data_IF_721472740204
#
_entry.id   IF_721472740204
#
_cell.length_a   1.000
_cell.length_b   1.000
_cell.length_c   1.000
_cell.angle_alpha   90.00
_cell.angle_beta   90.00
_cell.angle_gamma   90.00
#
_symmetry.space_group_name_H-M   'P 1'
#
loop_
_entity.id
_entity.type
_entity.pdbx_description
1 polymer ?
#
# COMPACT_ATOMS: atom_id res chain seq x y z
N UNK A 1 -46.16 36.74 36.80
CA UNK A 1 -45.18 37.52 36.20
C UNK A 1 -44.16 36.29 35.48
N UNK A 2 -44.82 35.96 33.93
CA UNK A 2 -43.88 35.14 33.36
C UNK A 2 -43.19 35.81 32.03
N UNK A 3 -41.63 35.49 31.70
CA UNK A 3 -41.38 36.59 30.89
C UNK A 3 -40.87 35.31 29.55
N UNK A 4 -41.35 35.38 28.49
CA UNK A 4 -41.41 34.44 27.50
C UNK A 4 -40.44 35.23 26.47
N UNK A 5 -39.20 34.91 26.37
CA UNK A 5 -38.49 34.92 25.26
C UNK A 5 -38.91 34.55 23.81
N UNK A 6 -39.83 35.87 23.13
CA UNK A 6 -39.77 36.00 21.76
C UNK A 6 -38.66 36.37 20.84
N UNK A 7 -37.86 36.02 20.16
CA UNK A 7 -36.66 36.44 19.24
C UNK A 7 -37.91 36.50 17.94
N UNK A 8 -37.85 37.34 16.74
CA UNK A 8 -38.05 37.77 15.60
C UNK A 8 -37.53 36.76 14.40
N UNK A 9 -38.18 35.84 13.97
CA UNK A 9 -38.07 35.02 12.67
C UNK A 9 -38.09 35.60 11.76
N UNK A 10 -36.60 36.04 11.11
CA UNK A 10 -36.40 36.59 10.02
C UNK A 10 -34.47 36.86 9.81
N UNK A 11 -33.89 35.80 9.84
CA UNK A 11 -32.15 35.65 9.49
C UNK A 11 -31.28 34.80 9.60
N UNK A 12 -31.80 33.45 9.41
CA UNK A 12 -31.30 32.29 9.13
C UNK A 12 -32.03 31.64 7.35
N UNK A 13 -31.07 31.31 7.01
CA UNK A 13 -31.49 30.53 5.50
C UNK A 13 -30.96 31.87 4.54
N UNK A 14 -29.99 32.45 4.49
CA UNK A 14 -28.91 32.32 3.11
C UNK A 14 -28.64 30.84 2.86
N UNK A 15 -29.08 29.71 2.80
CA UNK A 15 -29.12 28.59 2.37
C UNK A 15 -28.09 29.10 0.85
N UNK A 16 -26.68 28.79 0.81
CA UNK A 16 -25.98 28.64 -0.49
C UNK A 16 -26.69 27.34 -1.26
N UNK A 17 -27.62 28.18 -2.21
CA UNK A 17 -27.80 27.23 -3.81
C UNK A 17 -26.61 27.58 -4.03
N UNK A 18 -26.19 26.33 -4.92
CA UNK A 18 -25.09 26.89 -6.19
C UNK A 18 -24.08 25.72 -5.85
N UNK A 19 -23.37 24.80 -4.91
CA UNK A 19 -22.68 24.01 -6.22
C UNK A 19 -22.71 22.57 -5.38
N UNK A 20 -23.79 21.71 -4.00
CA UNK A 20 -23.84 20.69 -4.22
C UNK A 20 -24.62 19.84 -4.67
N UNK A 21 -24.79 20.14 -6.39
CA UNK A 21 -25.50 19.15 -7.47
C UNK A 21 -25.40 19.47 -8.60
N UNK A 22 -23.81 19.31 -8.87
CA UNK A 22 -23.03 19.52 -10.08
C UNK A 22 -22.10 18.18 -10.42
N UNK A 23 -22.53 16.80 -10.58
CA UNK A 23 -21.74 16.17 -11.34
C UNK A 23 -20.99 14.80 -10.84
N UNK A 24 -21.98 14.27 -9.81
CA UNK A 24 -21.66 12.31 -9.03
C UNK A 24 -22.23 11.82 -10.89
N UNK A 25 -23.21 12.48 -12.01
CA UNK A 25 -23.92 11.77 -12.62
C UNK A 25 -23.48 12.42 -13.75
N UNK A 26 -22.19 13.07 -13.92
CA UNK A 26 -21.32 13.14 -15.19
C UNK A 26 -20.80 11.84 -15.83
N UNK A 27 -21.36 11.64 -16.65
CA UNK A 27 -20.70 10.12 -17.26
C UNK A 27 -19.33 9.96 -17.24
N UNK A 28 -18.53 10.69 -17.32
CA UNK A 28 -17.12 10.59 -16.98
C UNK A 28 -16.60 10.29 -15.24
N UNK A 29 -17.02 11.26 -14.28
CA UNK A 29 -16.78 10.68 -12.96
C UNK A 29 -17.44 9.32 -12.25
N UNK A 30 -18.33 8.92 -13.14
CA UNK A 30 -19.13 7.70 -12.59
C UNK A 30 -18.26 6.41 -13.01
N UNK A 31 -17.95 6.84 -14.04
CA UNK A 31 -16.75 5.71 -15.28
C UNK A 31 -15.37 5.96 -13.97
N UNK A 32 -15.09 6.74 -14.18
CA UNK A 32 -13.76 6.85 -13.06
C UNK A 32 -13.71 6.39 -11.76
N UNK A 33 -15.26 6.75 -10.78
CA UNK A 33 -15.40 6.02 -9.43
C UNK A 33 -15.60 4.30 -9.75
N UNK A 34 -16.49 3.85 -10.69
CA UNK A 34 -16.18 2.39 -11.18
C UNK A 34 -14.87 1.87 -11.13
N UNK A 35 -14.21 2.15 -12.01
CA UNK A 35 -12.65 1.73 -12.17
C UNK A 35 -11.98 1.57 -11.55
N UNK A 36 -11.88 3.01 -10.58
CA UNK A 36 -10.98 2.87 -9.25
C UNK A 36 -11.76 1.75 -8.16
N UNK A 37 -13.19 1.39 -7.61
CA UNK A 37 -13.61 0.61 -7.00
C UNK A 37 -13.04 -0.56 -7.76
N UNK A 38 -13.14 -1.10 -8.77
CA UNK A 38 -13.18 -2.29 -9.20
C UNK A 38 -11.53 -2.36 -9.28
N UNK A 39 -10.47 -1.74 -9.44
CA UNK A 39 -9.03 -1.78 -8.99
C UNK A 39 -8.63 -2.08 -8.10
N UNK A 40 -9.61 -1.66 -7.09
CA UNK A 40 -9.59 -1.96 -5.09
C UNK A 40 -9.57 -3.13 -4.92
N UNK A 41 -10.52 -4.16 -5.30
CA UNK A 41 -11.10 -5.33 -5.86
C UNK A 41 -9.59 -6.11 -6.14
N UNK A 42 -9.20 -5.86 -6.41
CA UNK A 42 -7.97 -6.55 -7.17
C UNK A 42 -7.09 -7.59 -5.85
N UNK A 43 -6.74 -7.07 -4.29
CA UNK A 43 -6.77 -8.52 -3.54
C UNK A 43 -7.72 -9.44 -3.29
N UNK A 44 -8.91 -8.93 -3.82
CA UNK A 44 -10.07 -10.18 -3.29
C UNK A 44 -10.06 -10.76 -4.37
N UNK A 45 -9.66 -10.48 -5.99
CA UNK A 45 -10.31 -11.14 -7.10
C UNK A 45 -8.49 -12.16 -7.03
N UNK A 46 -7.63 -11.70 -6.83
CA UNK A 46 -6.31 -12.46 -7.02
C UNK A 46 -6.81 -14.17 -6.02
N UNK A 47 -7.72 -14.42 -5.27
CA UNK A 47 -7.23 -15.48 -4.28
C UNK A 47 -7.58 -16.45 -5.21
N UNK A 48 -8.82 -16.11 -5.90
CA UNK A 48 -9.68 -17.41 -6.55
C UNK A 48 -8.85 -18.06 -7.81
N UNK A 49 -7.93 -17.32 -8.70
CA UNK A 49 -7.22 -18.20 -9.48
C UNK A 49 -5.85 -18.68 -8.67
N UNK A 50 -5.72 -17.93 -7.55
CA UNK A 50 -4.48 -18.96 -6.90
C UNK A 50 -4.93 -20.19 -6.19
N UNK A 51 -6.32 -19.91 -5.51
CA UNK A 51 -7.37 -21.39 -5.32
C UNK A 51 -7.38 -22.50 -6.36
N UNK A 52 -8.05 -21.98 -7.21
CA UNK A 52 -8.41 -22.74 -8.46
C UNK A 52 -6.86 -23.78 -8.93
N UNK A 53 -5.53 -22.94 -9.12
CA UNK A 53 -4.39 -23.64 -9.21
C UNK A 53 -3.81 -24.57 -8.16
N UNK A 54 -4.31 -24.04 -7.10
CA UNK A 54 -3.78 -24.76 -5.64
C UNK A 54 -4.44 -26.33 -5.94
N UNK A 55 -6.06 -26.08 -6.20
CA UNK A 55 -6.60 -27.32 -6.35
C UNK A 55 -6.16 -28.18 -7.28
N UNK A 56 -6.31 -27.58 -8.64
CA UNK A 56 -5.14 -28.93 -9.68
C UNK A 56 -4.22 -29.02 -9.12
N UNK A 57 -3.00 -28.47 -8.89
CA UNK A 57 -1.75 -29.01 -7.66
C UNK A 57 -2.32 -30.50 -7.09
N UNK A 58 -2.99 -29.89 -6.37
CA UNK A 58 -3.79 -31.31 -5.71
C UNK A 58 -4.29 -32.77 -5.49
N UNK A 59 -5.35 -32.03 -6.73
CA UNK A 59 -6.15 -32.96 -7.74
C UNK A 59 -4.84 -34.23 -8.27
N UNK A 60 -3.63 -33.22 -9.36
CA UNK A 60 -2.52 -34.24 -9.44
C UNK A 60 -1.73 -35.26 -8.91
N UNK A 61 -1.45 -34.00 -7.70
CA UNK A 61 -0.93 -35.30 -6.87
C UNK A 61 -1.52 -36.05 -6.06
N UNK A 62 -2.76 -36.33 -5.81
CA UNK A 62 -3.72 -37.19 -4.95
C UNK A 62 -3.61 -37.96 -6.30
N UNK A 63 -4.29 -37.44 -7.79
CA UNK A 63 -3.67 -38.69 -8.88
C UNK A 63 -2.73 -39.15 -9.26
N UNK A 64 -1.42 -39.39 -8.74
CA UNK A 64 -0.36 -39.60 -8.69
C UNK A 64 -0.01 -40.57 -7.49
N UNK A 65 -0.10 -40.33 -6.91
CA UNK A 65 -0.51 -40.92 -5.43
C UNK A 65 -1.60 -42.16 -5.16
N UNK A 66 -3.14 -41.79 -5.84
CA UNK A 66 -3.68 -42.84 -5.90
C UNK A 66 -3.70 -43.78 -7.10
N UNK A 67 -2.56 -43.57 -7.78
CA UNK A 67 -2.96 -43.65 -9.09
C UNK A 67 -3.72 -43.61 -10.01
N UNK A 68 -4.96 -43.04 -9.69
CA UNK A 68 -5.79 -42.45 -10.93
C UNK A 68 -5.82 -40.94 -10.86
N UNK A 69 -5.35 -40.69 -12.23
CA UNK A 69 -5.36 -39.58 -12.63
C UNK A 69 -6.67 -38.64 -13.12
N UNK A 70 -6.63 -36.91 -12.47
CA UNK A 70 -7.85 -36.50 -12.99
C UNK A 70 -8.52 -36.70 -14.32
N UNK A 71 -9.52 -36.92 -14.86
CA UNK A 71 -10.25 -36.98 -16.11
C UNK A 71 -10.29 -35.70 -16.70
N UNK A 72 -10.20 -35.81 -18.19
CA UNK A 72 -9.88 -34.92 -19.04
C UNK A 72 -10.98 -33.12 -19.07
N UNK A 73 -11.97 -34.25 -18.60
CA UNK A 73 -12.89 -32.90 -18.23
C UNK A 73 -12.73 -32.04 -17.56
N UNK A 74 -12.84 -32.81 -16.18
CA UNK A 74 -11.97 -31.82 -14.76
C UNK A 74 -11.43 -30.95 -15.22
N UNK A 75 -9.90 -31.58 -15.62
CA UNK A 75 -8.46 -30.89 -16.28
C UNK A 75 -8.95 -29.48 -16.87
N UNK A 76 -10.27 -29.66 -18.16
CA UNK A 76 -10.34 -28.50 -19.11
C UNK A 76 -11.16 -27.66 -18.12
N UNK A 77 -12.44 -28.16 -17.45
CA UNK A 77 -13.28 -27.32 -16.40
C UNK A 77 -12.24 -26.29 -15.65
N UNK A 78 -11.37 -27.01 -15.14
CA UNK A 78 -10.49 -26.18 -14.13
C UNK A 78 -9.26 -25.08 -14.54
N UNK A 79 -9.30 -25.48 -16.30
CA UNK A 79 -7.96 -24.74 -16.89
C UNK A 79 -9.36 -23.12 -16.90
N UNK A 80 -10.23 -23.63 -17.48
CA UNK A 80 -11.23 -22.42 -18.10
C UNK A 80 -11.68 -21.89 -16.93
N UNK A 81 -12.00 -22.19 -15.96
CA UNK A 81 -12.07 -21.24 -14.53
C UNK A 81 -10.53 -20.30 -14.43
N UNK A 82 -9.60 -21.28 -14.41
CA UNK A 82 -8.52 -20.82 -13.76
C UNK A 82 -8.22 -19.65 -15.10
N UNK A 83 -8.00 -19.67 -16.32
CA UNK A 83 -7.86 -19.08 -17.37
C UNK A 83 -8.66 -17.67 -17.20
N UNK A 84 -10.15 -17.73 -16.61
CA UNK A 84 -11.47 -16.12 -16.69
C UNK A 84 -11.12 -15.56 -15.28
N UNK A 85 -10.31 -16.38 -14.19
CA UNK A 85 -10.14 -15.88 -12.96
C UNK A 85 -9.12 -15.07 -13.14
N UNK A 86 -8.25 -15.57 -13.44
CA UNK A 86 -6.36 -15.07 -13.89
C UNK A 86 -6.62 -13.55 -14.38
N UNK A 87 -7.50 -13.56 -15.76
CA UNK A 87 -7.73 -12.43 -16.53
C UNK A 87 -8.42 -11.23 -15.71
N UNK A 88 -9.62 -12.00 -14.98
CA UNK A 88 -10.30 -11.21 -14.18
C UNK A 88 -9.16 -10.20 -13.18
N UNK A 89 -8.31 -10.74 -12.61
CA UNK A 89 -7.76 -10.48 -11.31
C UNK A 89 -6.61 -9.69 -12.43
N UNK A 90 -6.17 -10.13 -13.44
CA UNK A 90 -5.15 -9.32 -14.28
C UNK A 90 -5.83 -7.85 -14.89
N UNK A 91 -7.21 -7.80 -14.83
CA UNK A 91 -7.53 -6.74 -15.56
C UNK A 91 -7.92 -5.51 -14.30
N UNK A 92 -8.29 -6.18 -13.04
CA UNK A 92 -8.53 -5.41 -11.68
C UNK A 92 -7.36 -5.25 -11.36
N UNK A 93 -5.85 -5.68 -11.74
CA UNK A 93 -4.70 -5.48 -11.09
C UNK A 93 -4.42 -4.14 -11.83
N UNK A 94 -4.57 -4.08 -13.00
CA UNK A 94 -3.81 -3.39 -13.93
C UNK A 94 -4.75 -2.18 -13.60
N UNK A 95 -5.95 -1.59 -13.41
CA UNK A 95 -6.70 -0.31 -13.21
C UNK A 95 -6.05 0.04 -11.70
N UNK A 96 -6.04 -0.85 -10.67
CA UNK A 96 -5.02 -1.02 -9.47
C UNK A 96 -3.67 -0.01 -9.60
N UNK A 97 -2.62 -0.35 -10.69
CA UNK A 97 -1.89 -0.01 -10.57
C UNK A 97 -1.43 1.53 -11.44
N UNK A 98 -2.54 2.33 -11.87
CA UNK A 98 -3.04 3.33 -12.10
C UNK A 98 -3.44 4.45 -11.45
N UNK A 99 -3.74 4.36 -10.06
CA UNK A 99 -4.11 5.21 -9.02
C UNK A 99 -3.01 5.27 -7.65
N UNK A 100 -2.25 4.13 -7.61
CA UNK A 100 -1.56 4.29 -5.95
C UNK A 100 -0.24 3.33 -6.37
N UNK A 101 0.48 3.12 -7.26
CA UNK A 101 1.65 2.03 -7.52
C UNK A 101 2.48 2.57 -8.86
N UNK A 102 3.57 3.44 -8.37
CA UNK A 102 4.37 3.81 -9.55
C UNK A 102 6.05 2.93 -9.32
N UNK A 103 6.51 2.48 -10.04
CA UNK A 103 7.95 2.08 -10.52
C UNK A 103 8.20 0.73 -10.77
N UNK A 104 9.73 0.24 -10.98
CA UNK A 104 9.84 -0.95 -12.01
C UNK A 104 9.79 -1.91 -11.45
N UNK A 105 9.24 -2.32 -9.88
CA UNK A 105 8.77 -3.51 -9.39
C UNK A 105 7.55 -3.55 -9.94
N UNK A 106 6.41 -2.24 -9.94
CA UNK A 106 5.05 -2.83 -10.18
C UNK A 106 5.11 -3.09 -11.88
N UNK A 107 6.03 -2.15 -12.59
CA UNK A 107 5.73 -2.46 -14.21
C UNK A 107 6.41 -4.23 -14.17
N UNK A 108 7.14 -4.94 -13.43
CA UNK A 108 7.92 -6.21 -13.06
C UNK A 108 6.48 -7.12 -13.00
N UNK A 109 6.13 -6.99 -11.95
CA UNK A 109 4.75 -7.98 -11.67
C UNK A 109 3.75 -7.38 -12.40
N UNK A 110 3.14 -6.34 -13.13
CA UNK A 110 2.99 -6.58 -14.32
C UNK A 110 3.04 -7.62 -15.36
N UNK A 111 4.55 -7.35 -15.64
CA UNK A 111 4.46 -8.70 -17.12
C UNK A 111 4.74 -10.12 -16.40
N UNK A 112 4.97 -10.19 -14.97
CA UNK A 112 4.54 -11.64 -14.70
C UNK A 112 3.09 -11.75 -14.44
N UNK A 113 2.03 -11.12 -14.25
CA UNK A 113 0.54 -11.44 -14.17
C UNK A 113 0.36 -11.73 -15.86
N UNK A 114 1.15 -10.87 -16.58
CA UNK A 114 0.58 -10.95 -17.88
C UNK A 114 1.03 -12.80 -18.33
N UNK A 115 1.95 -13.02 -18.47
CA UNK A 115 3.26 -14.21 -18.10
C UNK A 115 1.97 -15.05 -17.66
N UNK A 116 1.47 -14.90 -16.63
CA UNK A 116 0.92 -16.05 -16.13
C UNK A 116 -0.33 -16.52 -16.39
N UNK A 117 -1.13 -15.18 -16.71
CA UNK A 117 -2.32 -15.60 -17.91
C UNK A 117 -2.21 -16.14 -19.02
N UNK A 118 -0.97 -16.09 -20.11
CA UNK A 118 -0.21 -16.52 -21.16
C UNK A 118 0.05 -18.00 -20.73
N UNK A 119 0.38 -18.24 -19.88
CA UNK A 119 0.75 -19.33 -19.13
C UNK A 119 -0.50 -20.27 -19.10
N UNK A 120 -1.63 -19.80 -18.38
CA UNK A 120 -2.97 -20.52 -18.15
C UNK A 120 -3.63 -20.90 -19.40
N UNK A 121 -3.27 -20.02 -20.14
CA UNK A 121 -3.67 -20.13 -21.51
C UNK A 121 -3.40 -21.55 -22.61
N UNK A 122 -2.15 -21.46 -22.19
CA UNK A 122 -1.41 -22.42 -23.33
C UNK A 122 -1.38 -23.92 -22.17
N UNK A 123 -1.75 -23.34 -20.94
CA UNK A 123 -2.45 -25.15 -19.96
C UNK A 123 -3.91 -25.57 -20.09
N UNK A 124 -4.67 -24.29 -20.68
CA UNK A 124 -5.91 -25.03 -21.11
C UNK A 124 -5.65 -25.27 -22.70
N UNK A 125 -4.91 -25.20 -23.27
CA UNK A 125 -4.50 -25.68 -25.18
C UNK A 125 -4.12 -26.83 -24.64
N UNK A 126 -3.03 -27.09 -23.25
CA UNK A 126 -2.74 -28.96 -23.44
C UNK A 126 -4.15 -29.54 -22.79
N UNK A 127 -4.98 -29.03 -22.03
CA UNK A 127 -5.87 -29.61 -21.30
C UNK A 127 -6.90 -29.97 -22.53
N UNK A 128 -7.20 -29.22 -23.43
CA UNK A 128 -8.46 -29.26 -24.06
C UNK A 128 -8.07 -30.53 -25.53
N UNK A 129 -6.44 -30.26 -25.77
CA UNK A 129 -5.73 -30.96 -26.42
C UNK A 129 -5.56 -32.52 -26.42
N UNK A 130 -5.77 -32.62 -24.70
CA UNK A 130 -5.38 -34.19 -24.05
C UNK A 130 -3.59 -34.05 -23.93
N UNK A 131 -3.27 -33.39 -23.89
CA UNK A 131 -1.70 -33.02 -24.09
C UNK A 131 -1.09 -33.08 -22.78
N UNK A 132 -0.25 -34.53 -22.31
CA UNK A 132 0.25 -34.67 -21.33
C UNK A 132 1.17 -33.81 -20.87
N UNK A 133 1.84 -33.69 -21.73
CA UNK A 133 3.40 -32.50 -22.14
C UNK A 133 3.12 -31.61 -21.88
N UNK A 134 2.08 -30.73 -22.67
CA UNK A 134 1.89 -29.22 -22.51
C UNK A 134 1.38 -29.32 -21.26
N UNK A 135 0.43 -29.72 -20.85
CA UNK A 135 -0.75 -29.66 -19.64
C UNK A 135 0.37 -29.63 -18.07
N UNK A 136 1.43 -30.50 -18.34
CA UNK A 136 2.11 -30.63 -17.13
C UNK A 136 3.28 -29.45 -17.48
N UNK A 137 4.04 -29.35 -18.51
CA UNK A 137 4.46 -28.22 -18.02
C UNK A 137 4.21 -26.59 -18.01
N UNK A 138 2.75 -26.77 -19.22
CA UNK A 138 2.39 -25.26 -18.28
C UNK A 138 2.02 -25.20 -16.98
N UNK A 139 1.21 -26.19 -16.51
CA UNK A 139 1.07 -26.05 -14.84
C UNK A 139 2.38 -25.59 -14.40
N UNK A 140 4.15 -26.65 -14.42
CA UNK A 140 4.60 -26.10 -13.69
C UNK A 140 5.36 -24.81 -13.86
N UNK A 141 5.21 -24.00 -15.17
CA UNK A 141 5.38 -22.91 -15.49
C UNK A 141 4.31 -21.90 -14.40
N UNK A 142 3.17 -22.10 -15.03
CA UNK A 142 1.80 -21.26 -14.31
C UNK A 142 1.97 -21.47 -12.71
N UNK A 143 2.74 -22.23 -12.12
CA UNK A 143 2.76 -22.17 -10.63
C UNK A 143 4.39 -21.15 -10.10
N UNK A 144 5.13 -21.36 -11.06
CA UNK A 144 6.15 -20.30 -10.72
C UNK A 144 5.76 -19.26 -11.28
N UNK A 145 5.20 -18.52 -12.16
CA UNK A 145 4.80 -17.36 -12.30
C UNK A 145 3.81 -16.73 -11.52
N UNK A 146 3.45 -17.80 -10.79
CA UNK A 146 2.19 -17.20 -9.81
C UNK A 146 2.95 -16.76 -8.27
N UNK A 147 3.85 -17.60 -8.16
CA UNK A 147 5.11 -17.47 -6.95
C UNK A 147 5.78 -16.49 -7.22
N UNK A 148 6.08 -16.13 -8.03
CA UNK A 148 6.90 -15.12 -8.66
C UNK A 148 6.38 -13.80 -8.41
N UNK A 149 5.23 -13.95 -9.17
CA UNK A 149 4.07 -12.61 -9.30
C UNK A 149 3.51 -12.45 -7.40
N UNK A 150 3.62 -13.52 -6.46
CA UNK A 150 2.89 -13.27 -5.10
C UNK A 150 4.27 -12.47 -4.52
N UNK A 151 5.66 -12.99 -4.61
CA UNK A 151 6.51 -12.39 -4.53
C UNK A 151 6.65 -10.86 -3.97
N UNK A 152 6.41 -10.38 -5.33
CA UNK A 152 6.86 -9.02 -6.29
C UNK A 152 5.30 -8.34 -5.27
N UNK A 153 4.22 -8.81 -5.46
CA UNK A 153 2.96 -8.51 -4.95
C UNK A 153 3.18 -8.27 -3.31
N UNK A 154 3.66 -9.03 -2.56
CA UNK A 154 3.93 -8.81 -1.35
C UNK A 154 4.98 -7.80 -0.75
N UNK A 155 6.31 -7.35 -1.77
CA UNK A 155 6.99 -6.19 -1.88
C UNK A 155 6.27 -5.20 -2.06
N UNK A 156 5.57 -4.55 -2.95
CA UNK A 156 4.82 -3.82 -3.37
C UNK A 156 3.86 -3.32 -2.18
N UNK A 157 3.32 -4.37 -1.14
CA UNK A 157 2.33 -3.77 -0.44
C UNK A 157 2.89 -3.71 1.12
N UNK A 158 4.00 -4.44 1.57
CA UNK A 158 4.96 -4.87 2.71
C UNK A 158 6.22 -4.36 2.57
N UNK A 159 6.86 -3.77 1.33
CA UNK A 159 8.02 -3.45 1.55
C UNK A 159 8.98 -5.27 0.95
N UNK A 160 10.07 -4.71 0.68
CA UNK A 160 11.21 -5.53 0.64
C UNK A 160 11.53 -6.21 1.23
N UNK A 161 11.84 -5.97 2.47
CA UNK A 161 12.62 -6.47 3.87
C UNK A 161 11.39 -7.22 4.53
N UNK A 162 10.20 -7.19 4.36
CA UNK A 162 8.66 -7.26 5.05
C UNK A 162 9.11 -9.15 5.92
N UNK A 163 9.82 -9.91 5.34
CA UNK A 163 9.30 -11.52 5.54
C UNK A 163 11.02 -11.40 6.47
N UNK A 164 11.59 -10.44 6.29
CA UNK A 164 13.13 -10.98 6.83
C UNK A 164 13.32 -10.34 7.83
N UNK A 165 12.34 -8.65 8.34
CA UNK A 165 12.43 -8.01 9.35
C UNK A 165 12.69 -8.81 10.71
N UNK A 166 11.98 -10.26 10.98
CA UNK A 166 11.47 -10.49 12.34
C UNK A 166 13.10 -11.22 12.80
N UNK A 167 14.07 -11.40 11.79
CA UNK A 167 14.63 -12.47 11.78
C UNK A 167 16.06 -11.65 11.76
N UNK A 168 15.94 -10.04 11.14
CA UNK A 168 17.19 -9.36 11.99
C UNK A 168 17.19 -7.86 12.60
N UNK A 169 15.73 -7.88 12.98
CA UNK A 169 15.47 -6.90 14.26
C UNK A 169 15.79 -7.05 15.72
N UNK A 170 16.94 -6.80 16.23
CA UNK A 170 17.82 -6.62 17.64
C UNK A 170 16.34 -6.20 18.48
N UNK A 171 16.16 -7.23 19.34
CA UNK A 171 15.53 -6.77 20.32
C UNK A 171 15.58 -5.83 21.10
N UNK A 172 15.16 -4.86 21.19
CA UNK A 172 15.15 -3.56 22.25
C UNK A 172 15.67 -4.23 23.52
N UNK A 173 16.87 -3.38 24.18
CA UNK A 173 17.47 -3.54 24.98
C UNK A 173 16.85 -3.66 26.26
N UNK A 174 16.89 -4.98 27.02
CA UNK A 174 15.68 -5.35 28.08
C UNK A 174 16.04 -4.02 29.04
N UNK A 175 14.82 -3.00 29.25
CA UNK A 175 14.92 -1.96 30.21
C UNK A 175 15.46 -2.40 31.75
N UNK A 176 16.47 -2.67 31.74
CA UNK A 176 17.37 -3.25 33.52
C UNK A 176 16.63 -1.91 34.67
N UNK A 177 15.78 -2.29 35.07
CA UNK A 177 15.57 -1.96 36.12
C UNK A 177 16.49 -1.41 36.87
N UNK A 178 17.69 -0.82 37.19
CA UNK A 178 19.02 -1.11 37.79
C UNK A 178 18.98 0.29 38.55
N UNK A 179 18.53 0.36 40.08
CA UNK A 179 19.04 1.33 40.59
C UNK A 179 19.77 2.53 40.29
N UNK A 180 18.87 3.58 40.65
CA UNK A 180 19.60 4.75 41.35
C UNK A 180 20.85 4.78 42.07
N UNK A 181 21.97 5.43 41.81
CA UNK A 181 22.87 5.57 42.39
C UNK A 181 24.34 4.72 41.78
N UNK A 182 24.72 5.50 40.90
CA UNK A 182 25.98 5.45 40.90
C UNK A 182 26.86 6.25 39.67
N UNK A 183 26.96 7.59 39.87
CA UNK A 183 28.28 8.10 38.85
C UNK A 183 28.58 8.07 37.79
N UNK A 184 27.87 8.85 36.94
CA UNK A 184 28.20 8.85 35.06
C UNK A 184 28.89 10.34 34.95
N UNK A 185 29.58 10.62 34.72
CA UNK A 185 30.33 11.86 33.87
C UNK A 185 30.62 10.87 32.80
N UNK A 186 30.03 9.81 32.11
CA UNK A 186 29.86 9.36 30.61
C UNK A 186 29.60 10.29 29.83
N UNK A 187 30.47 10.56 29.03
CA UNK A 187 30.30 11.83 28.36
C UNK A 187 28.77 11.67 27.44
N UNK A 188 27.62 12.08 27.61
CA UNK A 188 26.79 12.21 26.60
C UNK A 188 26.75 12.87 25.80
N UNK A 189 27.12 11.83 24.70
CA UNK A 189 26.81 12.65 23.19
C UNK A 189 25.46 13.01 23.27
N UNK A 190 25.88 14.23 22.85
CA UNK A 190 23.98 15.00 22.63
C UNK A 190 22.82 13.55 21.52
N UNK A 191 22.49 13.27 22.02
CA UNK A 191 21.57 12.20 21.63
C UNK A 191 20.43 13.31 20.65
N UNK A 192 20.46 13.51 18.89
CA UNK A 192 20.21 14.17 17.90
C UNK A 192 18.67 13.75 18.44
N UNK A 193 17.96 14.77 18.63
CA UNK A 193 16.45 15.10 18.61
C UNK A 193 15.83 13.91 17.35
N UNK A 194 16.73 14.13 16.25
CA UNK A 194 15.96 13.47 14.88
C UNK A 194 15.99 12.14 15.31
N UNK A 195 17.38 11.66 14.91
CA UNK A 195 17.55 9.87 15.33
C UNK A 195 16.64 9.60 16.33
N UNK A 196 16.45 9.77 17.50
CA UNK A 196 15.64 9.54 19.04
C UNK A 196 14.25 9.74 18.95
N UNK A 197 13.60 10.69 18.44
CA UNK A 197 12.25 11.20 18.10
C UNK A 197 12.11 11.32 16.93
N UNK A 198 12.63 11.98 15.63
CA UNK A 198 11.59 12.28 14.31
C UNK A 198 11.74 11.18 13.82
N UNK A 199 12.60 10.51 13.46
CA UNK A 199 13.38 9.43 12.25
C UNK A 199 12.45 8.29 12.72
N UNK A 200 12.05 7.90 13.70
CA UNK A 200 10.93 6.50 14.67
C UNK A 200 9.74 7.00 13.90
N UNK A 201 9.35 8.38 14.24
CA UNK A 201 7.41 9.24 13.67
C UNK A 201 8.06 8.65 11.96
N UNK A 202 8.66 9.42 11.46
CA UNK A 202 8.97 9.46 10.24
C UNK A 202 9.03 7.61 9.48
N UNK A 203 9.58 7.01 10.03
CA UNK A 203 9.73 5.57 9.92
C UNK A 203 7.99 4.59 9.77
N UNK A 204 7.69 4.94 11.00
CA UNK A 204 6.90 4.04 10.86
C UNK A 204 5.35 5.07 10.36
N UNK A 205 5.29 6.27 10.09
CA UNK A 205 3.95 7.26 9.85
C UNK A 205 3.93 7.51 8.18
N UNK A 206 5.21 7.91 7.39
CA UNK A 206 5.97 8.20 6.36
C UNK A 206 6.56 7.42 5.13
N UNK A 207 7.30 6.93 5.75
CA UNK A 207 8.20 5.66 4.93
C UNK A 207 7.67 4.78 3.87
N UNK A 208 6.39 4.34 4.33
CA UNK A 208 5.73 3.26 3.91
C UNK A 208 4.95 3.62 2.51
N UNK A 209 4.67 4.90 2.34
CA UNK A 209 4.23 5.76 0.93
C UNK A 209 5.49 6.73 0.24
N UNK A 210 6.43 6.77 1.38
CA UNK A 210 7.68 7.90 0.60
C UNK A 210 9.05 7.47 1.48
N UNK A 211 8.90 6.24 0.43
CA UNK A 211 9.82 5.17 1.27
C UNK A 211 10.84 4.24 -0.13
N UNK A 212 11.80 4.32 0.23
CA UNK A 212 12.67 3.50 -1.55
C UNK A 212 11.93 2.64 -2.30
N UNK A 213 10.78 1.78 -1.64
CA UNK A 213 9.86 1.19 -2.91
C UNK A 213 8.88 1.94 -3.03
N UNK A 214 8.86 3.46 -2.90
CA UNK A 214 7.53 3.61 -2.90
C UNK A 214 7.29 5.36 -2.70
N UNK A 215 7.23 6.14 -3.98
CA UNK A 215 7.81 8.00 -3.64
C UNK A 215 6.98 8.27 -4.13
N UNK A 216 5.36 8.61 -3.44
CA UNK A 216 4.28 9.65 -3.76
C UNK A 216 4.49 10.67 -3.65
N UNK A 217 4.07 11.73 -4.91
CA UNK A 217 4.52 12.81 -5.17
C UNK A 217 6.06 13.21 -5.31
N UNK A 218 6.59 12.38 -5.18
CA UNK A 218 7.94 12.70 -6.16
C UNK A 218 9.16 13.00 -4.95
N UNK A 219 8.42 12.24 -3.38
CA UNK A 219 9.07 12.74 -2.27
C UNK A 219 9.48 11.38 -1.61
N UNK A 220 10.45 11.31 -1.25
CA UNK A 220 11.28 10.45 -0.40
C UNK A 220 11.63 11.00 0.75
N UNK A 221 11.40 10.37 2.07
CA UNK A 221 11.96 10.33 3.52
C UNK A 221 12.38 8.97 4.40
N UNK A 222 13.13 8.17 3.52
CA UNK A 222 13.82 7.67 4.33
C UNK A 222 15.27 7.85 4.52
N UNK A 223 15.94 8.62 4.43
CA UNK A 223 17.10 9.13 4.62
C UNK A 223 17.10 10.65 5.03
N UNK A 224 17.96 11.48 5.80
CA UNK A 224 18.37 12.71 5.58
C UNK A 224 18.47 13.59 4.49
N UNK A 225 19.12 13.12 3.51
CA UNK A 225 19.40 13.50 1.80
C UNK A 225 18.04 13.33 1.33
N UNK A 226 17.08 12.35 1.55
CA UNK A 226 15.86 12.62 0.43
C UNK A 226 14.99 14.11 1.14
N UNK A 227 15.04 13.90 2.71
CA UNK A 227 14.01 14.69 3.08
C UNK A 227 14.70 16.42 3.11
N UNK A 228 15.94 16.59 2.71
CA UNK A 228 16.44 17.37 2.21
C UNK A 228 15.96 18.20 0.49
N UNK A 229 16.26 16.69 -0.19
CA UNK A 229 15.57 17.04 -1.60
C UNK A 229 14.04 17.04 -2.11
N UNK A 230 13.57 16.88 -0.64
CA UNK A 230 11.72 17.24 -1.34
C UNK A 230 11.28 16.46 -2.29
N UNK A 231 10.05 16.98 -2.85
CA UNK A 231 9.30 15.88 -3.59
C UNK A 231 8.69 17.00 -4.76
N UNK A 232 7.99 16.74 -5.79
CA UNK A 232 7.71 17.30 -6.96
C UNK A 232 6.82 18.27 -6.65
N UNK A 233 6.36 18.99 -5.81
CA UNK A 233 5.82 20.34 -4.95
C UNK A 233 6.54 21.42 -4.43
N UNK A 234 8.50 20.75 -4.45
CA UNK A 234 9.22 21.79 -3.45
C UNK A 234 9.79 20.54 -2.25
N UNK A 235 10.00 21.37 -1.51
CA UNK A 235 10.82 21.52 -0.43
C UNK A 235 9.81 20.48 0.36
N UNK A 236 9.98 19.31 1.71
CA UNK A 236 8.98 19.18 2.31
C UNK A 236 8.78 20.07 3.39
N UNK A 237 10.28 20.27 4.25
CA UNK A 237 9.68 21.55 4.91
C UNK A 237 10.84 22.78 4.51
N UNK A 238 11.11 24.14 5.26
CA UNK A 238 11.66 25.00 5.36
C UNK A 238 12.23 24.90 6.79
N UNK A 239 13.81 24.75 6.95
CA UNK A 239 14.69 24.77 8.13
C UNK A 239 14.09 26.27 9.15
N UNK A 240 13.82 26.14 10.31
CA UNK A 240 13.36 27.31 10.95
C UNK A 240 12.24 28.18 10.27
N UNK A 241 11.06 27.57 9.53
CA UNK A 241 9.55 28.07 9.11
C UNK A 241 8.77 27.12 9.14
N UNK A 242 8.73 26.88 10.08
CA UNK A 242 7.63 25.80 9.91
C UNK A 242 5.83 26.31 9.02
N UNK A 243 5.57 27.29 9.47
CA UNK A 243 4.38 28.02 8.73
C UNK A 243 4.76 27.90 7.22
N UNK A 244 5.51 28.10 6.77
CA UNK A 244 5.99 27.85 4.91
C UNK A 244 6.28 26.12 4.87
N UNK A 245 6.27 25.20 5.51
CA UNK A 245 6.65 24.09 5.32
C UNK A 245 5.34 22.86 4.81
N UNK A 246 5.60 22.90 3.30
CA UNK A 246 4.64 21.78 3.48
C UNK A 246 4.37 20.66 3.97
N UNK A 247 5.07 20.19 4.76
CA UNK A 247 4.82 19.10 5.67
C UNK A 247 4.03 19.19 6.48
N UNK A 248 4.07 20.89 7.17
CA UNK A 248 3.40 21.02 8.82
C UNK A 248 1.98 21.80 7.76
N UNK A 249 1.59 21.79 6.77
CA UNK A 249 0.50 22.66 6.21
C UNK A 249 -0.40 20.95 5.81
N UNK A 250 0.09 20.00 5.31
CA UNK A 250 -0.21 18.57 5.24
C UNK A 250 -0.76 18.22 6.65
N UNK A 251 0.07 18.13 7.79
CA UNK A 251 -0.31 17.88 8.71
C UNK A 251 -1.50 18.22 9.40
N UNK A 252 -1.66 19.36 9.36
CA UNK A 252 -2.96 20.52 9.87
C UNK A 252 -4.22 20.58 9.30
N UNK A 253 -4.29 19.41 7.75
CA UNK A 253 -5.14 19.64 7.20
C UNK A 253 -6.51 18.96 7.50
N UNK A 254 -7.78 19.05 7.59
CA UNK A 254 -9.09 18.21 7.99
C UNK A 254 -8.66 16.36 7.43
N UNK A 255 -8.85 15.67 8.88
CA UNK A 255 -8.67 14.33 8.19
C UNK A 255 -9.37 13.59 7.11
N UNK A 256 -10.73 14.47 6.35
CA UNK A 256 -11.69 14.27 4.98
C UNK A 256 -10.45 14.87 3.69
N UNK A 257 -9.47 15.73 4.16
CA UNK A 257 -9.02 16.12 3.16
C UNK A 257 -8.21 15.48 2.10
N UNK A 258 -8.09 15.32 1.29
CA UNK A 258 -6.91 14.26 0.14
C UNK A 258 -5.88 14.77 0.21
N UNK A 259 -5.20 16.17 0.31
CA UNK A 259 -3.81 16.39 0.36
C UNK A 259 -3.51 15.98 2.14
N UNK A 260 -4.12 15.78 2.85
CA UNK A 260 -3.86 15.33 4.36
C UNK A 260 -2.47 14.07 4.26
N UNK A 261 -1.89 14.34 4.87
CA UNK A 261 -0.78 13.30 5.40
C UNK A 261 -0.58 12.96 6.61
N UNK A 262 -0.67 11.72 7.01
CA UNK A 262 -0.67 10.36 6.09
C UNK A 262 -2.34 10.04 6.05
N UNK A 263 -2.68 9.70 5.01
CA UNK A 263 -4.24 9.32 4.21
C UNK A 263 -4.52 8.93 5.50
N UNK A 264 -6.27 8.88 5.27
CA UNK A 264 -7.44 8.95 6.47
C UNK A 264 -7.25 7.05 7.00
N UNK A 265 -7.28 6.10 6.09
CA UNK A 265 -6.95 4.18 6.26
C UNK A 265 -4.96 4.16 6.67
N UNK A 266 -4.28 5.49 7.03
CA UNK A 266 -2.92 4.69 7.10
C UNK A 266 -3.20 5.34 8.80
N UNK A 267 -1.94 4.82 9.59
CA UNK A 267 -1.59 5.28 10.68
C UNK A 267 -1.43 6.92 11.41
N UNK A 268 -2.43 8.11 12.02
CA UNK A 268 -2.30 8.79 11.95
C UNK A 268 -0.88 9.31 13.14
N UNK A 269 -0.88 10.50 13.10
CA UNK A 269 -0.05 10.94 14.19
C UNK A 269 -0.61 11.18 15.21
N UNK A 270 -0.36 11.05 16.36
CA UNK A 270 -0.72 11.86 17.46
C UNK A 270 -0.75 13.33 17.42
N UNK A 271 -1.24 14.30 18.24
CA UNK A 271 -1.07 15.59 18.59
C UNK A 271 0.42 15.97 19.30
N UNK A 272 1.07 14.86 19.64
CA UNK A 272 2.58 15.13 20.22
C UNK A 272 3.48 14.31 19.57
N UNK A 273 3.25 13.71 18.34
CA UNK A 273 3.94 13.27 17.50
C UNK A 273 3.93 14.50 16.21
N UNK A 274 3.45 15.37 16.02
CA UNK A 274 3.21 16.40 14.97
C UNK A 274 3.64 17.71 15.71
N UNK A 275 3.41 17.64 17.17
CA UNK A 275 4.04 18.96 17.64
C UNK A 275 5.77 19.05 17.89
N UNK A 276 6.03 17.75 18.10
CA UNK A 276 7.35 17.31 17.86
C UNK A 276 8.24 17.42 16.38
N UNK A 277 7.07 17.43 15.43
CA UNK A 277 8.19 17.68 14.48
C UNK A 277 8.19 19.37 13.58
N UNK A 278 7.03 19.83 14.05
CA UNK A 278 6.94 21.30 14.13
C UNK A 278 8.06 21.79 14.74
N UNK A 279 7.93 21.30 15.72
CA UNK A 279 9.64 21.48 16.89
C UNK A 279 10.46 21.20 15.89
N UNK A 280 10.98 20.41 15.42
CA UNK A 280 12.15 20.60 15.11
C UNK A 280 12.03 20.90 13.29
N UNK A 281 11.26 21.47 13.29
CA UNK A 281 11.76 22.42 12.04
C UNK A 281 11.78 23.63 12.63
N UNK A 282 10.63 24.09 13.65
CA UNK A 282 11.30 25.12 14.18
C UNK A 282 13.04 25.66 14.64
N UNK A 283 13.36 24.52 15.34
CA UNK A 283 14.75 24.79 15.61
C UNK A 283 15.91 24.02 14.51
N UNK A 284 15.35 24.33 13.29
CA UNK A 284 16.17 24.81 12.23
C UNK A 284 16.37 23.20 11.56
N UNK A 285 15.84 21.98 12.01
CA UNK A 285 15.82 20.75 11.54
C UNK A 285 17.02 20.24 11.31
N UNK A 286 17.32 20.56 12.48
CA UNK A 286 19.16 19.43 12.55
C UNK A 286 18.60 18.09 12.58
N UNK A 287 19.95 17.69 11.99
CA UNK A 287 20.01 15.82 11.85
C UNK A 287 20.92 15.58 13.00
N UNK A 288 22.06 16.50 13.50
CA UNK A 288 22.58 16.36 14.58
C UNK A 288 21.79 16.65 16.07
#
# INVERSE_FOLDING_TARGET
MAGGWGMPLSSVVLARSDAAGAGLWNNGGMLETLLAFFGRTHPLLLHVPIGVLAAMLTLEALGVWRRKAPEWGTRRDLAGLLVLSAAGAGVSGWLLAEEDYGGSTVTLHRWLAVGFVVGCLMLAVGAWRRSVRIYGAFVVVATGLCAAAGHFGGTITHGRDFLTEPFFKKPPPARSNRGADSDQTALVEPVSIYTSVIEPIFADKCVSCHGPDKQKGGLAMHTPEDLLFGGDTGPAFVAGDPDHSEMVWRLRLPLEDEYRMPPKEKPQLTDAEVAAIIKWIADGASFD
#
